data_IF_086757856682
#
_entry.id   IF_086757856682
#
_cell.length_a   1.000
_cell.length_b   1.000
_cell.length_c   1.000
_cell.angle_alpha   90.00
_cell.angle_beta   90.00
_cell.angle_gamma   90.00
#
_symmetry.space_group_name_H-M   'P 1'
#
loop_
_entity.id
_entity.type
_entity.pdbx_description
1 polymer ?
#
# COMPACT_ATOMS: atom_id res chain seq x y z
N UNK A 1 7.00 -2.10 -16.60
CA UNK A 1 6.37 -2.16 -15.89
C UNK A 1 6.56 -1.59 -14.50
N UNK A 2 5.99 -0.83 -14.00
CA UNK A 2 6.04 -0.69 -12.19
C UNK A 2 4.68 -0.07 -11.56
N UNK A 3 4.86 -0.19 -10.16
CA UNK A 3 4.15 0.43 -9.56
C UNK A 3 3.51 1.86 -9.64
N UNK A 4 2.90 2.32 -9.22
CA UNK A 4 2.28 3.92 -9.29
C UNK A 4 3.58 4.79 -8.63
N UNK A 5 3.64 3.85 -6.73
CA UNK A 5 4.41 4.46 -6.01
C UNK A 5 6.09 4.98 -6.75
N UNK A 6 6.70 3.94 -7.44
CA UNK A 6 7.87 4.07 -7.68
C UNK A 6 7.81 4.87 -8.66
N UNK A 7 6.89 4.79 -9.64
CA UNK A 7 6.98 5.64 -11.41
C UNK A 7 6.96 7.30 -10.52
N UNK A 8 5.69 7.94 -9.58
CA UNK A 8 6.14 9.04 -9.34
C UNK A 8 7.12 9.49 -7.53
N UNK A 9 7.69 8.60 -7.72
CA UNK A 9 9.19 8.75 -6.28
C UNK A 9 10.63 8.94 -7.50
N UNK A 10 10.48 8.24 -8.90
CA UNK A 10 11.53 8.09 -9.73
C UNK A 10 11.97 9.11 -10.83
N UNK A 11 12.93 10.11 -10.48
CA UNK A 11 13.65 11.07 -10.58
C UNK A 11 13.85 11.46 -12.07
N UNK A 12 14.47 10.48 -12.68
CA UNK A 12 15.37 9.72 -13.92
C UNK A 12 14.20 9.38 -15.13
N UNK A 13 13.03 9.77 -15.33
CA UNK A 13 12.31 9.38 -16.22
C UNK A 13 12.63 9.67 -17.76
N UNK A 14 13.38 10.72 -17.55
CA UNK A 14 13.41 11.00 -19.60
C UNK A 14 12.26 11.36 -20.35
N UNK A 15 12.30 10.52 -21.35
CA UNK A 15 11.08 11.12 -22.55
C UNK A 15 10.55 9.50 -21.81
N UNK A 16 10.51 8.46 -21.11
CA UNK A 16 9.38 7.98 -20.53
C UNK A 16 8.15 8.41 -19.64
N UNK A 17 6.89 7.75 -20.70
CA UNK A 17 5.58 8.28 -19.83
C UNK A 17 4.62 7.65 -19.43
N UNK A 18 3.88 7.72 -18.91
CA UNK A 18 2.51 6.69 -18.62
C UNK A 18 1.77 6.16 -20.02
N UNK A 19 1.70 4.82 -20.62
CA UNK A 19 0.70 5.00 -21.86
C UNK A 19 -0.27 4.02 -21.71
N UNK A 20 -0.30 3.10 -20.49
CA UNK A 20 -1.76 2.21 -19.99
C UNK A 20 -1.27 2.03 -18.57
N UNK A 21 -2.33 2.49 -17.91
CA UNK A 21 -2.33 2.18 -16.21
C UNK A 21 -3.95 2.05 -15.97
N UNK A 22 -4.73 1.72 -16.79
CA UNK A 22 -6.46 1.25 -16.71
C UNK A 22 -6.81 0.05 -17.05
N UNK A 23 -6.53 -0.85 -16.57
CA UNK A 23 -6.92 -2.18 -16.74
C UNK A 23 -7.32 -3.34 -15.40
N UNK A 24 -7.51 -3.95 -15.57
CA UNK A 24 -8.07 -4.88 -14.45
C UNK A 24 -7.00 -5.37 -14.05
N UNK A 25 -6.22 -6.16 -15.30
CA UNK A 25 -4.51 -6.67 -15.12
C UNK A 25 -3.83 -6.22 -14.14
N UNK A 26 -3.72 -5.03 -13.96
CA UNK A 26 -2.65 -4.35 -13.45
C UNK A 26 -3.13 -3.70 -12.13
N UNK A 27 -4.01 -4.48 -11.42
CA UNK A 27 -4.50 -4.23 -9.92
C UNK A 27 -3.99 -4.54 -9.30
N UNK A 28 -2.91 -4.32 -8.18
CA UNK A 28 -1.75 -4.76 -7.58
C UNK A 28 -2.20 -4.38 -6.19
N UNK A 29 -2.87 -5.50 -5.31
CA UNK A 29 -3.93 -5.10 -3.58
C UNK A 29 -2.28 -5.61 -3.05
N UNK A 30 -2.28 -4.83 -1.80
CA UNK A 30 -1.87 -5.06 -0.52
C UNK A 30 -2.71 -5.90 0.23
N UNK A 31 -1.85 -6.36 1.25
CA UNK A 31 -2.46 -7.28 2.22
C UNK A 31 -1.67 -7.57 3.42
N UNK A 32 -2.17 -7.57 4.49
CA UNK A 32 -1.54 -7.48 5.66
C UNK A 32 -1.97 -8.60 6.61
N UNK A 33 -0.69 -9.40 6.98
CA UNK A 33 -1.11 -10.69 7.59
C UNK A 33 -0.47 -10.50 8.92
N UNK A 34 -0.52 -11.08 9.95
CA UNK A 34 -0.14 -11.87 11.17
C UNK A 34 0.39 -12.72 11.59
N UNK A 35 1.75 -12.71 11.62
CA UNK A 35 2.10 -13.99 11.92
C UNK A 35 1.67 -15.53 13.11
N UNK A 36 1.80 -16.40 12.30
CA UNK A 36 0.92 -17.58 13.37
C UNK A 36 1.60 -17.61 14.86
N UNK A 37 1.76 -17.06 16.05
CA UNK A 37 1.92 -17.39 17.06
C UNK A 37 1.98 -18.67 17.57
N UNK A 38 1.44 -19.54 17.07
CA UNK A 38 2.26 -21.02 17.91
C UNK A 38 3.17 -21.83 16.93
N UNK A 39 3.16 -21.33 15.47
CA UNK A 39 4.37 -21.65 15.12
C UNK A 39 5.98 -20.92 15.11
N UNK A 40 5.45 -19.51 15.53
CA UNK A 40 6.41 -18.82 15.77
C UNK A 40 6.16 -17.85 16.77
N UNK A 41 6.36 -18.27 18.22
CA UNK A 41 6.55 -17.84 19.40
C UNK A 41 7.08 -16.67 19.53
N UNK A 42 7.91 -16.06 18.94
CA UNK A 42 8.50 -14.96 19.41
C UNK A 42 8.01 -13.57 18.82
N UNK A 43 7.07 -13.89 18.08
CA UNK A 43 6.61 -12.84 17.33
C UNK A 43 5.64 -12.33 18.29
N UNK A 44 5.12 -10.41 17.99
CA UNK A 44 4.08 -9.98 19.25
C UNK A 44 3.10 -10.28 18.69
N UNK A 45 2.07 -10.92 18.70
CA UNK A 45 0.76 -11.07 17.71
C UNK A 45 0.02 -10.20 18.19
N UNK A 46 -0.06 -9.94 19.41
CA UNK A 46 -1.19 -8.95 20.25
C UNK A 46 -0.72 -7.53 19.32
N UNK A 47 0.48 -7.01 19.78
CA UNK A 47 0.49 -5.73 18.96
C UNK A 47 0.38 -5.82 17.80
N UNK A 48 0.84 -6.76 16.73
CA UNK A 48 0.55 -7.07 15.13
C UNK A 48 -1.03 -6.68 14.90
N UNK A 49 -1.84 -7.75 15.95
CA UNK A 49 -3.30 -7.39 15.61
C UNK A 49 -3.72 -6.03 15.84
N UNK A 50 -3.42 -5.18 17.16
CA UNK A 50 -3.78 -4.04 16.94
C UNK A 50 -2.57 -2.82 15.99
N UNK A 51 -1.95 -3.21 15.31
CA UNK A 51 -1.35 -2.66 13.80
C UNK A 51 -2.78 -2.73 13.31
N UNK A 52 -3.28 -4.20 12.62
CA UNK A 52 -4.35 -4.18 11.58
C UNK A 52 -5.09 -3.75 12.08
N UNK A 53 -6.04 -3.95 12.99
CA UNK A 53 -7.28 -3.22 13.43
C UNK A 53 -7.16 -2.10 13.17
N UNK A 54 -5.83 -0.87 13.90
CA UNK A 54 -5.33 0.36 13.11
C UNK A 54 -5.84 0.68 11.46
N UNK A 55 -4.89 -0.12 11.02
CA UNK A 55 -4.76 0.00 9.83
C UNK A 55 -5.88 -0.13 8.75
N UNK A 56 -6.99 -1.01 8.94
CA UNK A 56 -8.45 -0.91 8.45
C UNK A 56 -8.86 -0.12 8.91
N UNK A 57 -9.37 0.52 10.25
CA UNK A 57 -10.14 1.44 10.59
C UNK A 57 -10.31 2.55 10.47
N UNK A 58 -10.90 3.70 10.91
CA UNK A 58 -11.39 4.80 9.76
C UNK A 58 -10.09 5.92 9.52
N UNK A 59 -9.33 5.83 11.10
CA UNK A 59 -8.20 6.35 10.66
C UNK A 59 -6.95 5.84 9.67
N UNK A 60 -6.56 4.60 10.29
CA UNK A 60 -6.09 4.41 9.18
C UNK A 60 -6.20 4.35 7.87
N UNK A 61 -7.65 3.94 7.19
CA UNK A 61 -7.95 4.11 6.21
C UNK A 61 -7.26 5.76 5.65
N UNK A 62 -8.19 7.10 6.65
CA UNK A 62 -7.74 8.16 5.55
C UNK A 62 -5.92 8.18 5.77
N UNK A 63 -5.47 7.77 6.94
CA UNK A 63 -4.15 8.02 6.33
C UNK A 63 -3.52 7.62 5.36
N UNK A 64 -4.01 6.38 4.53
CA UNK A 64 -3.59 5.78 3.67
C UNK A 64 -4.57 6.57 2.07
N UNK A 65 -5.37 6.51 2.19
CA UNK A 65 -6.23 7.79 1.41
C UNK A 65 -5.62 9.15 1.44
N UNK A 66 -5.03 9.49 1.95
CA UNK A 66 -4.73 10.85 1.92
C UNK A 66 -3.26 11.27 1.78
N UNK A 67 -2.74 10.07 1.71
CA UNK A 67 -1.27 9.41 1.71
C UNK A 67 -0.48 10.43 0.18
N UNK A 68 -0.14 11.58 -0.03
CA UNK A 68 0.18 12.22 -1.51
C UNK A 68 2.14 12.29 -1.50
N UNK A 69 2.28 11.95 -2.91
CA UNK A 69 3.93 12.31 -3.12
C UNK A 69 3.50 13.04 -4.22
N UNK A 70 4.78 14.26 -4.45
CA UNK A 70 4.48 15.40 -5.40
C UNK A 70 2.95 15.47 -5.87
N UNK A 71 2.29 16.34 -4.67
CA UNK A 71 0.63 16.41 -5.05
C UNK A 71 -0.24 14.99 -6.01
N UNK A 72 0.17 13.65 -5.68
CA UNK A 72 -0.73 12.73 -6.43
C UNK A 72 -1.05 11.42 -5.38
N UNK A 73 -1.64 11.31 -5.42
CA UNK A 73 -2.16 10.11 -4.47
C UNK A 73 -1.16 8.67 -5.12
N UNK A 74 -1.18 7.53 -4.27
CA UNK A 74 0.10 6.65 -4.85
C UNK A 74 -0.81 5.10 -3.89
N UNK A 75 -1.45 5.68 -3.36
CA UNK A 75 -2.32 4.51 -2.52
C UNK A 75 -3.97 4.86 -2.80
N UNK A 76 -4.66 3.35 -3.09
CA UNK A 76 -6.20 3.80 -2.87
C UNK A 76 -7.00 2.93 -1.91
N UNK A 77 -7.72 3.01 -1.51
CA UNK A 77 -8.54 2.45 -0.60
C UNK A 77 -9.39 1.22 -1.37
N UNK A 78 -10.08 0.35 -1.36
CA UNK A 78 -10.84 -0.61 -1.66
C UNK A 78 -11.84 -0.76 -0.84
N UNK A 79 -12.92 0.02 -1.03
CA UNK A 79 -13.92 0.23 -0.08
C UNK A 79 -15.50 -0.44 -0.84
#
# INVERSE_FOLDING_TARGET
LTDRGTWTTFTNKKNLKILFDKDEALYNPYGVIAINPVKFPHVEYKKSQIFIDWLISGNGKLLIKNFEVNKKKIFFINE
#
